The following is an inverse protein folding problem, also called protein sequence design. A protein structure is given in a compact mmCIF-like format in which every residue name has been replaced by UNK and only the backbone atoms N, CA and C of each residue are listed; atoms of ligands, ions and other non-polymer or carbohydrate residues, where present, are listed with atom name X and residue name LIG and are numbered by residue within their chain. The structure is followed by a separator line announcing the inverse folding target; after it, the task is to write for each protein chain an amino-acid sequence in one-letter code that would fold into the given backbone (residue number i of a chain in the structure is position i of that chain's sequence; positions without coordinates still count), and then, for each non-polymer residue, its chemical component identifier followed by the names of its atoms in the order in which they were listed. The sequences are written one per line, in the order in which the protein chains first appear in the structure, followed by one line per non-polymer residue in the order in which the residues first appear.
data_IF_555041954086
#
_entry.id   IF_555041954086
#
_cell.length_a   1.000
_cell.length_b   1.000
_cell.length_c   1.000
_cell.angle_alpha   90.00
_cell.angle_beta   90.00
_cell.angle_gamma   90.00
#
_symmetry.space_group_name_H-M   'P 1'
#
loop_
_entity.id
_entity.type
_entity.pdbx_description
1 polymer ?
#
# COMPACT_ATOMS: atom_id res chain seq x y z
N UNK A 1 -50.01 -4.44 -5.32
CA UNK A 1 -50.10 -5.46 -4.48
C UNK A 1 -48.55 -6.58 -5.22
N UNK A 2 -47.61 -6.60 -4.43
CA UNK A 2 -46.19 -7.33 -4.56
C UNK A 2 -46.78 -8.93 -4.85
N UNK A 3 -46.12 -9.55 -6.08
CA UNK A 3 -46.55 -10.49 -6.23
C UNK A 3 -46.32 -12.05 -5.47
N UNK A 4 -46.79 -12.66 -5.32
CA UNK A 4 -46.45 -13.63 -4.18
C UNK A 4 -44.68 -14.38 -3.93
N UNK A 5 -44.46 -14.28 -4.91
CA UNK A 5 -42.81 -14.36 -5.61
C UNK A 5 -41.68 -13.13 -4.57
N UNK A 6 -42.21 -12.15 -5.26
CA UNK A 6 -41.84 -10.72 -4.66
C UNK A 6 -41.90 -10.85 -2.91
N UNK A 7 -43.04 -10.71 -2.29
CA UNK A 7 -43.37 -10.89 -0.71
C UNK A 7 -42.53 -11.58 -0.24
N UNK A 8 -42.62 -13.07 -0.88
CA UNK A 8 -41.05 -14.46 -0.33
C UNK A 8 -39.94 -13.94 -0.77
N UNK A 9 -39.15 -13.31 -2.05
CA UNK A 9 -38.02 -12.75 -2.10
C UNK A 9 -37.59 -11.47 -1.04
N UNK A 10 -38.33 -10.69 -0.64
CA UNK A 10 -38.61 -9.58 0.18
C UNK A 10 -38.00 -9.97 2.01
N UNK A 11 -38.99 -11.46 2.36
CA UNK A 11 -38.66 -12.04 3.29
C UNK A 11 -37.27 -12.83 3.96
N UNK A 12 -36.51 -13.02 2.35
CA UNK A 12 -35.31 -13.52 2.61
C UNK A 12 -34.44 -11.88 2.59
N UNK A 13 -34.38 -11.00 3.01
CA UNK A 13 -33.34 -9.94 3.15
C UNK A 13 -33.84 -9.15 4.44
N UNK A 14 -32.60 -8.56 5.02
CA UNK A 14 -32.48 -7.77 5.77
C UNK A 14 -32.73 -6.51 5.56
N UNK A 15 -33.03 -5.20 6.68
CA UNK A 15 -33.27 -3.93 6.59
C UNK A 15 -32.89 -3.37 5.77
N UNK A 16 -31.39 -3.89 6.00
CA UNK A 16 -29.86 -3.26 4.95
C UNK A 16 -30.02 -3.99 3.71
N UNK A 17 -31.00 -4.59 3.28
CA UNK A 17 -30.65 -5.64 2.09
C UNK A 17 -29.89 -6.70 1.61
N UNK A 18 -29.05 -6.98 2.94
CA UNK A 18 -28.61 -8.31 2.90
C UNK A 18 -29.17 -9.61 3.15
N UNK A 19 -28.97 -10.70 2.47
CA UNK A 19 -29.13 -12.04 2.40
C UNK A 19 -29.64 -12.37 4.13
N UNK A 20 -30.69 -12.99 4.31
CA UNK A 20 -30.96 -13.19 5.83
C UNK A 20 -30.45 -14.99 5.82
N UNK A 21 -29.91 -15.80 4.91
CA UNK A 21 -30.17 -17.11 4.19
C UNK A 21 -28.74 -17.48 5.22
N UNK A 22 -27.40 -16.44 5.34
CA UNK A 22 -26.42 -16.54 5.43
C UNK A 22 -25.22 -17.23 4.42
N UNK A 23 -26.19 -17.21 3.54
CA UNK A 23 -25.43 -17.51 2.16
C UNK A 23 -24.73 -16.49 1.45
N UNK A 24 -23.64 -16.77 0.91
CA UNK A 24 -22.64 -15.46 0.21
C UNK A 24 -22.85 -16.01 -1.22
N UNK A 25 -23.18 -14.87 -1.47
CA UNK A 25 -23.30 -14.76 -3.21
C UNK A 25 -22.49 -13.71 -4.20
N UNK A 26 -22.34 -14.17 -4.92
CA UNK A 26 -21.70 -13.23 -6.02
C UNK A 26 -22.51 -11.83 -5.86
N UNK A 27 -23.21 -11.38 -5.46
CA UNK A 27 -23.85 -10.44 -5.43
C UNK A 27 -23.55 -9.53 -4.22
N UNK A 28 -23.03 -10.21 -3.14
CA UNK A 28 -22.73 -9.95 -1.72
C UNK A 28 -21.15 -9.52 -1.81
N UNK A 29 -20.52 -10.25 -3.27
CA UNK A 29 -19.00 -9.80 -3.00
C UNK A 29 -18.88 -8.46 -3.79
N UNK A 30 -19.59 -8.12 -4.54
CA UNK A 30 -20.05 -6.71 -5.35
C UNK A 30 -20.42 -5.94 -4.41
N UNK A 31 -21.40 -5.70 -3.95
CA UNK A 31 -21.74 -5.37 -2.92
C UNK A 31 -20.56 -4.46 -1.66
N UNK A 32 -20.13 -5.33 -1.50
CA UNK A 32 -18.91 -5.39 -0.39
C UNK A 32 -17.48 -4.51 -1.23
N UNK A 33 -17.33 -4.71 -2.26
CA UNK A 33 -16.40 -4.01 -3.10
C UNK A 33 -16.85 -3.02 -3.65
N UNK A 34 -17.76 -2.44 -3.87
CA UNK A 34 -19.01 -0.88 -4.24
C UNK A 34 -18.87 -0.26 -2.57
N UNK A 35 -19.12 -0.55 -1.93
CA UNK A 35 -19.16 -0.21 -0.42
C UNK A 35 -17.95 0.42 -0.07
N UNK A 36 -16.59 -0.45 0.03
CA UNK A 36 -15.56 -0.12 0.37
C UNK A 36 -15.03 1.27 -0.88
N UNK A 37 -15.62 0.84 -2.28
CA UNK A 37 -14.93 1.69 -3.46
C UNK A 37 -15.47 3.07 -2.96
N UNK A 38 -17.01 3.70 -2.41
CA UNK A 38 -17.27 5.09 -1.76
C UNK A 38 -16.29 5.43 -1.14
N UNK A 39 -16.05 4.47 0.10
CA UNK A 39 -14.92 4.96 1.07
C UNK A 39 -13.12 5.64 0.45
N UNK A 40 -12.66 4.66 -0.60
CA UNK A 40 -11.33 5.00 -1.13
C UNK A 40 -11.97 6.46 -1.93
N UNK A 41 -13.04 6.17 -2.90
CA UNK A 41 -13.29 7.98 -3.48
C UNK A 41 -13.54 8.77 -2.41
N UNK A 42 -14.03 8.69 -1.05
CA UNK A 42 -14.13 9.95 -0.04
C UNK A 42 -12.94 10.24 -0.16
N UNK A 43 -11.82 9.54 0.43
CA UNK A 43 -10.63 9.73 0.76
C UNK A 43 -9.83 9.97 -0.31
N UNK A 44 -9.78 9.66 -1.34
CA UNK A 44 -8.82 10.32 -2.49
C UNK A 44 -9.72 11.93 -2.85
N UNK A 45 -10.80 12.27 -2.76
CA UNK A 45 -11.27 13.65 -2.57
C UNK A 45 -10.54 14.08 -2.17
N UNK A 46 -10.25 14.40 -0.70
CA UNK A 46 -9.31 15.06 0.20
C UNK A 46 -7.79 15.03 -0.13
N UNK A 47 -7.23 13.97 -0.91
CA UNK A 47 -6.25 14.42 -1.62
C UNK A 47 -5.84 15.35 -2.55
N UNK A 48 -7.18 15.81 -2.94
CA UNK A 48 -6.78 17.31 -3.75
C UNK A 48 -7.81 18.28 -3.29
N UNK A 49 -7.40 18.30 -1.63
CA UNK A 49 -7.99 19.53 -1.04
C UNK A 49 -6.80 19.93 -0.53
N UNK A 50 -7.04 20.88 0.32
CA UNK A 50 -5.58 21.75 1.17
C UNK A 50 -5.88 21.16 2.70
N UNK A 51 -4.90 21.00 2.97
CA UNK A 51 -4.71 20.26 4.56
C UNK A 51 -5.10 21.05 5.25
N UNK A 52 -6.94 21.68 5.50
CA UNK A 52 -6.66 22.29 6.59
C UNK A 52 -7.48 21.98 7.66
N UNK A 53 -7.19 22.45 9.07
CA UNK A 53 -7.86 21.91 10.27
C UNK A 53 -8.90 21.44 9.76
N UNK A 54 -9.92 22.45 9.28
CA UNK A 54 -10.98 21.80 9.14
C UNK A 54 -11.34 20.13 8.35
N UNK A 55 -10.74 20.59 7.11
CA UNK A 55 -10.64 18.97 6.21
C UNK A 55 -9.86 17.78 7.12
N UNK A 56 -8.81 18.25 7.60
CA UNK A 56 -8.37 17.25 8.48
C UNK A 56 -9.14 16.69 9.78
N UNK A 57 -10.29 17.35 10.15
CA UNK A 57 -11.29 17.18 11.01
C UNK A 57 -11.92 16.03 10.84
N UNK A 58 -12.70 16.32 9.04
CA UNK A 58 -13.46 15.60 8.12
C UNK A 58 -12.99 14.55 8.51
N UNK A 59 -11.48 14.28 7.76
CA UNK A 59 -11.04 12.76 7.47
C UNK A 59 -10.77 11.93 8.66
N UNK A 60 -10.61 12.96 9.67
CA UNK A 60 -10.86 12.07 11.00
C UNK A 60 -12.39 11.26 11.13
N UNK A 61 -12.97 11.92 10.85
CA UNK A 61 -14.51 11.47 11.19
C UNK A 61 -14.73 10.47 10.01
N UNK A 62 -14.16 10.85 8.68
CA UNK A 62 -14.49 9.79 7.45
C UNK A 62 -14.07 8.29 7.99
N UNK A 63 -12.43 8.12 8.40
CA UNK A 63 -12.07 7.17 9.05
C UNK A 63 -12.59 6.15 10.16
N UNK A 64 -13.26 7.06 10.95
CA UNK A 64 -14.25 6.81 12.48
C UNK A 64 -15.49 6.25 12.02
N UNK A 65 -16.17 6.48 10.60
CA UNK A 65 -17.40 6.07 10.20
C UNK A 65 -17.17 4.83 9.36
N UNK A 66 -16.09 4.87 8.97
CA UNK A 66 -15.50 3.63 8.15
C UNK A 66 -15.64 2.58 9.02
N UNK A 67 -15.04 2.73 10.24
CA UNK A 67 -14.60 1.83 11.10
C UNK A 67 -16.27 1.39 11.45
N UNK A 68 -17.12 2.39 11.93
CA UNK A 68 -18.17 1.87 12.83
C UNK A 68 -19.42 1.33 11.05
N UNK A 69 -19.38 1.47 9.91
CA UNK A 69 -19.30 1.00 9.13
C UNK A 69 -19.25 -0.43 8.49
N UNK A 70 -18.12 -1.15 9.01
CA UNK A 70 -17.28 -2.45 8.84
C UNK A 70 -18.53 -2.80 9.89
N UNK A 71 -18.29 -2.77 11.15
CA UNK A 71 -19.16 -3.35 12.29
C UNK A 71 -20.32 -3.53 11.89
N UNK A 72 -21.04 -3.04 10.59
CA UNK A 72 -22.49 -3.44 10.61
C UNK A 72 -22.48 -4.58 9.46
N UNK A 73 -21.41 -4.67 8.91
CA UNK A 73 -21.24 -5.64 7.87
C UNK A 73 -21.82 -6.95 8.35
N UNK A 74 -22.50 -8.58 7.47
CA UNK A 74 -22.50 -9.47 7.91
C UNK A 74 -21.48 -10.11 8.54
N UNK A 75 -21.44 -10.72 9.99
CA UNK A 75 -20.57 -11.39 10.12
C UNK A 75 -20.03 -12.36 9.03
N UNK A 76 -20.51 -13.39 8.35
CA UNK A 76 -20.31 -13.92 7.37
C UNK A 76 -19.51 -13.55 6.25
N UNK A 77 -19.30 -12.60 5.73
CA UNK A 77 -18.64 -11.38 4.98
C UNK A 77 -17.83 -10.47 5.60
N UNK A 78 -17.62 -10.80 7.35
CA UNK A 78 -16.45 -10.19 7.88
C UNK A 78 -15.13 -10.95 7.23
N UNK A 79 -13.48 -10.31 7.71
CA UNK A 79 -12.68 -10.99 7.89
C UNK A 79 -12.32 -11.33 9.18
N UNK A 80 -11.86 -12.66 9.10
CA UNK A 80 -11.35 -13.10 10.59
C UNK A 80 -9.74 -13.94 10.42
N UNK A 81 -9.42 -14.07 11.72
CA UNK A 81 -7.84 -14.33 11.41
C UNK A 81 -7.59 -15.98 10.81
N UNK A 82 -8.76 -16.84 11.80
CA UNK A 82 -9.32 -18.17 11.49
C UNK A 82 -9.78 -18.32 10.41
N UNK A 83 -10.23 -17.64 9.08
CA UNK A 83 -11.01 -17.71 7.98
C UNK A 83 -10.44 -18.89 7.16
N UNK A 84 -8.57 -19.06 7.13
CA UNK A 84 -8.18 -19.53 5.98
C UNK A 84 -8.60 -21.36 6.61
N UNK A 85 -8.56 -21.72 8.00
CA UNK A 85 -9.27 -22.99 8.53
C UNK A 85 -10.74 -23.60 9.13
N UNK A 86 -11.00 -21.89 8.89
CA UNK A 86 -12.49 -22.62 9.45
C UNK A 86 -13.91 -22.82 7.79
N UNK A 87 -13.28 -21.59 7.06
CA UNK A 87 -14.29 -21.89 6.08
C UNK A 87 -13.98 -23.07 5.07
N UNK A 88 -15.39 -23.50 4.45
CA UNK A 88 -14.66 -25.32 3.90
C UNK A 88 -14.20 -24.44 2.33
N UNK A 89 -14.57 -23.26 1.76
CA UNK A 89 -14.02 -22.73 0.59
C UNK A 89 -13.20 -21.60 0.72
N UNK A 90 -11.68 -22.12 -0.04
CA UNK A 90 -10.51 -21.25 -0.47
C UNK A 90 -11.07 -20.09 -0.95
N UNK A 91 -11.85 -19.79 -2.00
CA UNK A 91 -12.21 -18.23 -2.58
C UNK A 91 -12.84 -17.31 -1.86
N UNK A 92 -13.77 -18.01 -0.39
CA UNK A 92 -14.66 -17.28 0.20
C UNK A 92 -13.57 -16.56 1.61
N UNK A 93 -12.26 -17.12 1.83
CA UNK A 93 -11.63 -16.93 2.75
C UNK A 93 -10.47 -15.59 1.83
N UNK A 94 -10.22 -16.09 0.60
CA UNK A 94 -9.46 -14.97 -0.31
C UNK A 94 -10.26 -13.67 -0.30
N UNK A 95 -11.44 -14.27 -0.56
CA UNK A 95 -12.45 -12.79 -0.78
C UNK A 95 -12.63 -12.12 0.43
N UNK A 96 -12.97 -12.36 1.41
CA UNK A 96 -13.02 -12.13 2.51
C UNK A 96 -11.69 -11.14 3.04
N UNK A 97 -10.55 -11.89 2.81
CA UNK A 97 -8.93 -11.22 3.65
C UNK A 97 -9.03 -9.89 2.11
N UNK A 98 -9.47 -10.24 0.62
CA UNK A 98 -8.85 -9.24 0.05
C UNK A 98 -9.86 -7.73 0.29
N UNK A 99 -10.93 -7.94 0.76
CA UNK A 99 -11.71 -7.25 0.48
C UNK A 99 -11.34 -6.44 1.92
N UNK A 100 -11.11 -6.87 2.94
CA UNK A 100 -10.21 -6.41 4.21
C UNK A 100 -8.98 -5.97 3.94
N UNK A 101 -7.89 -6.70 3.09
CA UNK A 101 -7.28 -5.64 2.96
C UNK A 101 -7.43 -4.20 2.30
N UNK A 102 -8.37 -4.52 0.57
CA UNK A 102 -8.68 -3.02 0.42
C UNK A 102 -9.43 -1.89 1.66
N UNK A 103 -10.51 -2.72 2.69
CA UNK A 103 -10.59 -1.74 3.70
C UNK A 103 -9.29 -0.74 4.63
N UNK A 104 -8.49 -1.93 5.10
CA UNK A 104 -7.35 -1.01 5.04
C UNK A 104 -6.59 0.03 4.80
N UNK A 105 -6.54 -0.63 3.11
CA UNK A 105 -5.61 0.28 2.19
C UNK A 105 -6.47 1.76 2.19
N UNK A 106 -7.18 1.78 1.93
CA UNK A 106 -8.45 2.68 2.44
C UNK A 106 -8.01 3.68 4.09
N UNK A 107 -7.60 3.05 4.90
CA UNK A 107 -7.95 3.66 6.82
C UNK A 107 -6.28 4.45 6.13
N UNK A 108 -5.21 3.63 5.21
CA UNK A 108 -4.01 3.63 5.65
C UNK A 108 -3.71 4.78 4.50
N UNK A 109 -4.68 5.16 3.79
CA UNK A 109 -4.42 6.51 3.00
C UNK A 109 -4.95 7.65 3.79
N UNK A 110 -6.18 7.45 4.80
CA UNK A 110 -6.53 8.23 5.71
C UNK A 110 -5.19 9.15 6.62
N UNK A 111 -4.71 7.57 6.90
CA UNK A 111 -3.41 8.48 7.95
C UNK A 111 -2.44 9.03 6.84
N UNK A 112 -1.89 8.53 6.24
CA UNK A 112 -1.09 9.17 5.11
C UNK A 112 -0.86 10.85 5.20
N UNK A 113 -2.50 11.05 4.72
CA UNK A 113 -3.29 12.52 4.80
C UNK A 113 -2.94 13.35 6.26
N UNK A 114 -2.81 11.98 7.11
CA UNK A 114 -3.18 12.66 8.51
C UNK A 114 -1.18 13.14 9.30
N UNK A 115 -0.62 12.32 8.39
CA UNK A 115 0.73 12.27 9.31
C UNK A 115 1.58 13.11 9.27
N UNK A 116 1.33 14.47 8.04
CA UNK A 116 1.66 15.30 8.39
C UNK A 116 1.67 16.46 9.15
N UNK A 117 0.55 16.32 9.81
CA UNK A 117 -0.26 17.28 11.08
C UNK A 117 -0.12 16.66 12.24
N UNK A 118 -0.05 15.47 12.74
CA UNK A 118 -0.25 14.39 14.00
C UNK A 118 0.77 13.33 13.79
N UNK A 119 0.99 12.95 14.95
CA UNK A 119 2.01 12.22 15.29
C UNK A 119 0.98 10.76 15.54
N UNK A 120 -0.35 11.12 16.23
CA UNK A 120 -1.27 9.85 15.97
C UNK A 120 -1.62 8.99 14.84
N UNK A 121 -1.54 9.93 13.54
CA UNK A 121 -1.96 9.72 12.29
C UNK A 121 -0.91 9.17 11.49
N UNK A 122 0.76 9.54 12.35
CA UNK A 122 1.97 8.69 11.50
C UNK A 122 2.09 7.31 12.67
N UNK A 123 2.04 7.07 13.48
CA UNK A 123 1.64 5.99 14.13
C UNK A 123 0.82 5.04 13.92
N UNK A 124 -0.47 5.01 13.54
CA UNK A 124 -1.44 4.70 12.30
C UNK A 124 -1.44 4.35 11.56
N UNK A 125 -0.46 5.02 10.92
CA UNK A 125 0.06 4.54 9.36
C UNK A 125 0.89 3.29 8.98
N UNK A 126 2.01 3.08 10.31
CA UNK A 126 2.77 2.31 10.51
C UNK A 126 1.87 1.14 10.63
N UNK A 127 0.96 1.49 11.95
CA UNK A 127 0.35 0.17 11.93
C UNK A 127 -0.66 -0.06 11.28
N UNK A 128 -1.31 0.08 10.93
CA UNK A 128 -1.80 -0.32 9.39
C UNK A 128 -1.35 -0.64 8.28
N UNK A 129 0.30 -0.23 8.34
CA UNK A 129 0.88 -0.67 7.08
C UNK A 129 1.00 -2.20 7.50
N UNK A 130 1.95 -2.13 8.87
CA UNK A 130 2.17 -3.37 9.35
C UNK A 130 0.75 -4.45 9.29
N UNK A 131 0.23 -4.23 9.29
CA UNK A 131 -1.36 -5.22 9.06
C UNK A 131 -1.13 -5.66 8.15
N UNK A 132 -1.85 -4.57 6.55
CA UNK A 132 -1.94 -4.94 5.70
C UNK A 132 -0.69 -5.72 4.87
N UNK A 133 0.98 -5.61 6.14
CA UNK A 133 1.68 -6.91 4.99
C UNK A 133 1.63 -8.07 5.70
N UNK A 134 1.34 -8.07 6.93
CA UNK A 134 1.33 -9.27 7.74
C UNK A 134 -0.21 -9.36 6.78
N UNK A 135 -1.45 -9.33 6.48
CA UNK A 135 -2.04 -9.98 5.95
C UNK A 135 -1.87 -10.33 4.29
N UNK A 136 -1.21 -9.78 3.74
CA UNK A 136 -0.73 -9.91 2.39
C UNK A 136 0.23 -11.33 2.95
N UNK A 137 1.64 -11.82 3.82
CA UNK A 137 1.66 -12.14 3.83
C UNK A 137 1.07 -13.82 4.40
N UNK A 138 -0.10 -14.09 4.96
CA UNK A 138 -1.18 -15.17 5.63
C UNK A 138 -1.86 -15.38 3.72
N UNK A 139 -2.57 -14.43 2.87
CA UNK A 139 -2.53 -15.08 1.44
C UNK A 139 -1.44 -15.31 0.56
N UNK A 140 -0.39 -14.65 0.66
CA UNK A 140 1.03 -15.10 -0.04
C UNK A 140 0.91 -16.67 0.42
N UNK A 141 1.25 -17.14 1.60
CA UNK A 141 1.27 -18.56 2.27
C UNK A 141 0.36 -19.10 1.48
N UNK A 142 -0.67 -18.91 1.19
CA UNK A 142 -1.84 -19.65 0.86
C UNK A 142 -2.21 -19.82 -0.68
N UNK A 143 -1.56 -18.79 -0.92
CA UNK A 143 -1.11 -18.61 -2.87
C UNK A 143 -0.64 -19.98 -2.63
N UNK A 144 0.44 -20.39 -2.62
CA UNK A 144 1.63 -21.42 -2.73
C UNK A 144 0.85 -22.38 -2.89
N UNK A 145 0.00 -22.57 -1.82
CA UNK A 145 -1.06 -24.54 -2.02
C UNK A 145 -2.39 -24.19 -3.45
N UNK A 146 -2.48 -22.95 -4.02
CA UNK A 146 -3.63 -22.41 -4.75
C UNK A 146 -3.19 -21.70 -5.68
N UNK A 147 -2.37 -22.06 -6.96
CA UNK A 147 -2.28 -21.33 -7.96
C UNK A 147 -2.91 -20.49 -8.61
N UNK A 148 -4.17 -20.65 -8.91
CA UNK A 148 -5.50 -20.00 -8.97
C UNK A 148 -5.35 -18.36 -8.61
N UNK A 149 -5.04 -18.36 -7.47
CA UNK A 149 -5.10 -16.96 -6.97
C UNK A 149 -3.48 -16.12 -7.22
N UNK A 150 -2.61 -16.87 -8.32
CA UNK A 150 -1.59 -15.67 -8.68
C UNK A 150 -1.74 -14.52 -9.21
N UNK A 151 -2.74 -14.29 -9.95
CA UNK A 151 -3.10 -12.52 -10.39
C UNK A 151 -3.76 -11.79 -9.59
N UNK A 152 -4.74 -12.57 -8.72
CA UNK A 152 -5.38 -11.51 -7.78
C UNK A 152 -4.35 -11.15 -6.61
N UNK A 153 -3.26 -12.21 -6.19
CA UNK A 153 -2.28 -11.90 -5.17
C UNK A 153 -1.50 -10.76 -5.30
N UNK A 154 -1.37 -11.00 -6.83
CA UNK A 154 -0.21 -9.72 -7.84
C UNK A 154 -0.82 -8.38 -7.52
N UNK A 155 -2.18 -8.80 -7.59
CA UNK A 155 -2.87 -6.98 -7.49
C UNK A 155 -2.79 -6.73 -6.07
N UNK A 156 -2.99 -7.75 -5.17
CA UNK A 156 -3.06 -7.32 -3.96
C UNK A 156 -1.96 -6.99 -3.18
N UNK A 157 -0.52 -7.44 -4.31
CA UNK A 157 0.32 -6.74 -3.15
C UNK A 157 0.95 -5.74 -4.19
N UNK A 158 1.08 -5.48 -5.22
CA UNK A 158 1.18 -3.77 -6.03
C UNK A 158 0.84 -2.90 -5.48
N UNK A 159 -1.18 -3.15 -5.67
CA UNK A 159 -2.03 -2.29 -5.39
C UNK A 159 -2.02 -1.72 -3.85
N UNK A 160 -1.87 -2.88 -3.21
CA UNK A 160 -2.88 -2.40 -1.62
C UNK A 160 -1.57 -2.57 -0.46
N UNK A 161 -0.45 -3.29 -1.13
CA UNK A 161 1.05 -3.55 -0.67
C UNK A 161 2.04 -2.66 -0.61
N UNK A 162 2.10 -1.88 -1.52
CA UNK A 162 3.16 -1.31 -1.97
C UNK A 162 3.56 -0.01 -1.47
N UNK A 163 2.51 0.40 -1.35
CA UNK A 163 2.59 2.07 -0.89
C UNK A 163 2.70 2.23 1.08
N UNK A 164 2.19 0.85 1.86
CA UNK A 164 2.74 0.92 3.08
C UNK A 164 3.98 0.41 2.78
N UNK A 165 4.31 -0.87 2.31
CA UNK A 165 5.67 -1.19 2.21
C UNK A 165 6.52 -0.20 2.76
N UNK A 166 6.58 0.97 1.16
CA UNK A 166 7.24 2.05 1.29
C UNK A 166 6.81 2.97 2.62
N UNK A 167 6.22 2.77 3.44
CA UNK A 167 6.09 3.48 4.69
C UNK A 167 7.06 3.00 5.81
N UNK A 168 6.75 1.57 5.86
CA UNK A 168 7.41 0.94 6.53
C UNK A 168 8.62 1.37 6.18
N UNK A 169 9.34 0.67 4.81
CA UNK A 169 11.00 1.34 4.54
C UNK A 169 11.76 2.41 4.95
N UNK A 170 11.18 3.74 5.12
CA UNK A 170 11.15 4.99 5.32
C UNK A 170 11.24 5.25 6.69
N UNK A 171 10.73 4.25 7.41
CA UNK A 171 10.08 4.47 9.06
C UNK A 171 11.97 3.86 9.56
N UNK A 172 12.44 2.45 8.83
CA UNK A 172 13.22 1.81 9.16
C UNK A 172 14.54 2.15 8.51
N UNK A 173 14.25 3.57 7.52
CA UNK A 173 15.76 3.97 6.65
C UNK A 173 15.90 5.35 8.20
N UNK A 174 15.00 6.12 8.31
CA UNK A 174 14.82 6.84 9.86
C UNK A 174 15.54 6.50 10.77
N UNK A 175 15.17 5.13 11.38
CA UNK A 175 16.23 4.32 12.40
C UNK A 175 17.23 4.24 12.21
N UNK A 176 17.66 4.14 10.66
CA UNK A 176 19.18 3.96 11.16
C UNK A 176 19.92 5.24 10.58
N UNK A 177 19.34 6.00 10.11
CA UNK A 177 19.89 7.40 9.78
C UNK A 177 20.26 8.46 11.70
N UNK A 178 19.08 8.31 12.04
CA UNK A 178 18.76 8.92 13.46
C UNK A 178 19.30 8.38 14.40
N UNK A 179 19.82 9.01 15.44
CA UNK A 179 20.08 8.17 16.77
C UNK A 179 18.46 7.73 17.49
N UNK A 180 18.73 6.63 18.09
CA UNK A 180 17.34 5.61 18.29
C UNK A 180 16.37 6.38 18.72
N UNK A 181 16.46 7.70 19.66
CA UNK A 181 15.38 8.47 20.11
C UNK A 181 13.99 9.04 18.99
N UNK A 182 14.79 9.32 17.83
CA UNK A 182 13.09 10.33 17.24
C UNK A 182 12.38 9.37 16.84
N UNK A 183 12.34 7.86 16.46
CA UNK A 183 11.53 7.37 15.60
C UNK A 183 10.67 6.37 17.17
N UNK A 184 9.71 7.32 17.38
CA UNK A 184 8.71 7.08 18.43
C UNK A 184 7.57 5.61 17.19
N UNK A 185 7.88 4.14 17.64
CA UNK A 185 7.42 3.20 17.24
C UNK A 185 6.12 2.82 17.64
N UNK A 186 4.80 2.87 17.59
CA UNK A 186 3.31 2.12 17.54
C UNK A 186 3.82 1.24 18.51
N UNK A 187 3.13 0.77 20.21
CA UNK A 187 3.24 -0.27 21.09
C UNK A 187 3.19 -1.44 20.58
N UNK A 188 2.13 -1.85 19.36
CA UNK A 188 2.38 -3.16 18.06
C UNK A 188 3.31 -3.32 17.16
N UNK A 189 4.01 -2.16 17.19
CA UNK A 189 5.15 -2.27 15.87
C UNK A 189 6.63 -2.01 16.25
N UNK A 190 7.64 -3.31 16.80
CA UNK A 190 8.51 -3.44 16.70
C UNK A 190 9.80 -3.46 15.45
N UNK A 191 11.02 -3.16 15.40
CA UNK A 191 11.84 -3.11 14.50
C UNK A 191 12.12 -4.46 13.63
N UNK A 192 12.04 -5.33 14.82
CA UNK A 192 11.68 -7.27 14.18
C UNK A 192 10.89 -7.10 13.26
N UNK A 193 9.64 -7.24 13.91
CA UNK A 193 8.60 -6.93 13.26
C UNK A 193 8.82 -6.58 11.56
N UNK A 194 8.88 -4.68 11.66
CA UNK A 194 8.76 -4.31 10.04
C UNK A 194 10.12 -5.19 9.18
N UNK A 195 11.45 -5.16 9.61
CA UNK A 195 11.98 -5.73 8.84
C UNK A 195 11.65 -7.14 8.79
N UNK A 196 10.99 -8.38 9.11
CA UNK A 196 10.50 -9.55 8.50
C UNK A 196 9.51 -9.16 7.63
N UNK A 197 8.61 -8.08 8.25
CA UNK A 197 7.40 -7.94 7.27
C UNK A 197 8.11 -7.45 5.70
N UNK A 198 9.24 -6.58 5.80
CA UNK A 198 9.67 -5.90 4.43
C UNK A 198 10.53 -7.26 3.85
N UNK A 199 11.31 -7.99 4.41
CA UNK A 199 11.90 -9.19 3.77
C UNK A 199 11.17 -9.95 2.80
N UNK A 200 10.27 -10.39 3.39
CA UNK A 200 9.15 -11.21 2.74
C UNK A 200 8.40 -10.92 1.72
N UNK A 201 7.94 -9.04 1.79
CA UNK A 201 7.48 -8.63 0.93
C UNK A 201 8.61 -8.54 -0.39
N UNK A 202 9.89 -7.91 0.09
CA UNK A 202 10.60 -8.18 -1.24
C UNK A 202 10.21 -8.91 -2.09
N UNK A 203 10.47 -10.66 -1.16
CA UNK A 203 10.49 -12.05 -1.84
C UNK A 203 9.70 -12.23 -2.49
N UNK A 204 8.41 -11.90 -2.16
CA UNK A 204 6.93 -11.88 -2.76
C UNK A 204 7.02 -11.09 -4.10
N UNK A 205 7.38 -9.92 -4.16
CA UNK A 205 8.13 -8.84 -5.09
C UNK A 205 8.31 -9.80 -6.50
N UNK A 206 9.55 -10.55 -5.87
CA UNK A 206 10.49 -11.04 -6.64
C UNK A 206 9.88 -11.91 -7.30
N UNK A 207 9.22 -13.13 -6.94
CA UNK A 207 7.98 -14.11 -7.49
C UNK A 207 7.19 -13.91 -7.69
N UNK A 208 6.42 -12.21 -8.25
CA UNK A 208 5.90 -12.01 -8.51
C UNK A 208 6.17 -11.18 -10.55
N UNK A 209 7.55 -10.98 -10.47
CA UNK A 209 7.85 -10.13 -11.47
C UNK A 209 8.50 -10.61 -12.44
N UNK A 210 7.59 -10.93 -13.53
CA UNK A 210 8.91 -11.62 -14.77
C UNK A 210 8.73 -10.54 -15.77
N UNK A 211 9.98 -10.74 -16.46
CA UNK A 211 10.12 -9.85 -17.50
C UNK A 211 9.35 -9.80 -18.43
N UNK A 212 8.83 -8.37 -18.71
CA UNK A 212 7.34 -8.35 -19.77
C UNK A 212 6.06 -8.70 -18.97
N UNK A 213 6.12 -9.01 -18.16
CA UNK A 213 4.79 -8.17 -16.79
C UNK A 213 4.38 -7.09 -17.01
N UNK A 214 3.24 -6.52 -16.86
CA UNK A 214 3.02 -4.81 -16.59
C UNK A 214 3.83 -4.78 -15.22
N UNK A 215 3.72 -5.23 -14.29
CA UNK A 215 4.19 -4.87 -13.06
C UNK A 215 5.74 -5.04 -12.86
N UNK A 216 6.20 -5.53 -13.73
CA UNK A 216 7.60 -5.83 -13.61
C UNK A 216 8.78 -4.70 -13.33
N UNK A 217 8.79 -3.54 -13.98
CA UNK A 217 9.67 -2.32 -13.73
C UNK A 217 9.27 -1.89 -12.37
N UNK A 218 7.92 -1.76 -11.93
CA UNK A 218 7.60 -0.98 -10.41
C UNK A 218 8.16 -2.34 -9.27
N UNK A 219 7.86 -2.96 -9.31
CA UNK A 219 8.55 -4.17 -8.30
C UNK A 219 9.91 -3.87 -8.46
N UNK A 220 10.67 -4.21 -9.56
CA UNK A 220 12.13 -4.13 -9.36
C UNK A 220 12.48 -2.97 -8.44
N UNK A 221 12.11 -1.66 -9.08
CA UNK A 221 12.37 -0.10 -8.25
C UNK A 221 11.66 -0.10 -6.67
N UNK A 222 10.46 -1.08 -6.21
CA UNK A 222 10.55 -1.60 -5.47
C UNK A 222 11.10 -2.08 -4.19
N UNK A 223 11.19 -2.88 -4.88
CA UNK A 223 12.74 -4.25 -4.65
C UNK A 223 14.12 -3.36 -4.56
N UNK A 224 14.49 -2.91 -5.11
CA UNK A 224 16.04 -2.06 -4.91
C UNK A 224 15.41 -1.31 -3.71
N UNK A 225 14.70 -0.18 -3.45
CA UNK A 225 14.07 0.88 -2.49
C UNK A 225 14.10 0.14 -1.33
N UNK A 226 13.22 -0.95 -0.83
CA UNK A 226 13.14 -1.62 0.29
C UNK A 226 14.20 -2.14 0.86
N UNK A 227 14.97 -3.13 -0.22
CA UNK A 227 16.35 -3.63 0.25
C UNK A 227 17.68 -2.74 0.26
N UNK A 228 17.58 -1.33 -0.02
CA UNK A 228 18.61 -0.62 0.12
C UNK A 228 18.27 0.37 1.49
N UNK A 229 16.85 0.24 2.33
CA UNK A 229 16.28 0.84 3.31
C UNK A 229 16.79 -0.05 4.65
N UNK A 230 16.20 -2.04 3.98
CA UNK A 230 17.21 -2.96 5.11
C UNK A 230 18.47 -2.88 5.06
N UNK A 231 19.12 -3.05 3.57
CA UNK A 231 20.52 -3.28 3.92
C UNK A 231 21.40 -2.15 5.10
N UNK A 232 20.70 -0.36 5.00
CA UNK A 232 21.08 0.63 5.73
C UNK A 232 21.10 0.05 6.91
N UNK A 233 19.72 -0.09 7.31
CA UNK A 233 19.92 -0.36 8.89
C UNK A 233 20.24 -1.89 9.57
N UNK A 234 20.63 -2.79 9.09
CA UNK A 234 21.26 -3.84 9.01
C UNK A 234 22.82 -3.61 9.29
N UNK A 235 23.38 -2.75 8.30
CA UNK A 235 24.83 -2.73 8.42
C UNK A 235 25.26 -1.71 9.27
N UNK A 236 24.22 -0.96 10.54
CA UNK A 236 24.67 0.26 10.99
C UNK A 236 25.04 1.23 10.30
N UNK A 237 25.24 2.13 10.91
CA UNK A 237 26.06 3.38 11.01
C UNK A 237 27.70 3.25 9.94
N UNK A 238 27.46 3.66 8.58
CA UNK A 238 29.37 3.04 8.24
C UNK A 238 30.28 4.19 9.33
N UNK A 239 31.32 3.85 10.11
CA UNK A 239 31.87 4.58 10.20
C UNK A 239 32.72 5.03 9.23
N UNK A 240 32.77 5.83 8.18
CA UNK A 240 33.90 6.49 6.91
C UNK A 240 35.17 5.80 7.57
N UNK A 241 35.89 4.48 7.25
CA UNK A 241 37.12 4.44 7.53
C UNK A 241 37.58 5.40 6.07
N UNK A 242 37.95 6.67 6.63
CA UNK A 242 39.08 7.92 6.22
C UNK A 242 40.27 6.53 5.84
N UNK A 243 40.09 6.02 4.88
CA UNK A 243 41.45 5.23 4.32
C UNK A 243 42.58 6.40 3.95
N UNK A 244 43.48 6.87 4.83
CA UNK A 244 43.92 7.70 4.60
C UNK A 244 45.30 7.69 3.33
N UNK A 245 44.68 8.42 2.28
CA UNK A 245 46.18 9.12 1.44
C UNK A 245 46.93 8.27 1.19
N UNK A 246 46.93 8.16 -0.29
CA UNK A 246 48.24 8.26 -0.89
C UNK A 246 48.42 8.57 -2.69
N UNK A 247 48.39 9.95 -3.08
CA UNK A 247 48.60 10.71 -4.31
C UNK A 247 49.05 9.86 -5.20
N UNK A 248 47.83 10.02 -6.69
CA UNK A 248 48.23 10.01 -7.77
C UNK A 248 47.84 11.38 -8.51
N UNK A 249 48.47 12.32 -8.72
CA UNK A 249 49.18 12.99 -9.85
C UNK A 249 48.20 13.59 -11.23
N UNK A 250 48.15 14.70 -11.23
CA UNK A 250 47.51 15.44 -11.83
C UNK A 250 47.75 15.46 -13.84
N UNK A 251 46.93 15.36 -14.61
CA UNK A 251 47.12 16.21 -15.89
C UNK A 251 46.16 15.63 -17.48
N UNK A 252 46.06 15.89 -18.50
CA UNK A 252 45.33 17.37 -18.29
C UNK A 252 43.96 17.23 -19.04
N UNK A 253 43.08 18.08 -19.21
CA UNK A 253 41.77 18.19 -20.28
C UNK A 253 42.12 18.30 -21.85
N UNK A 254 40.93 17.67 -22.35
CA UNK A 254 40.61 17.72 -23.65
C UNK A 254 39.67 18.76 -23.99
N UNK A 255 39.68 19.54 -24.61
CA UNK A 255 38.50 20.62 -24.64
C UNK A 255 38.68 19.81 -26.62
N UNK A 256 37.24 20.27 -26.86
CA UNK A 256 36.76 20.44 -28.20
C UNK A 256 36.18 19.64 -29.20
N UNK A 257 34.66 19.81 -29.57
CA UNK A 257 34.25 19.37 -30.65
C UNK A 257 32.42 19.55 -30.38
N UNK A 258 31.44 20.43 -30.23
CA UNK A 258 30.98 21.35 -31.20
C UNK A 258 29.63 20.56 -32.12
N UNK A 259 28.50 20.72 -32.32
CA UNK A 259 27.81 20.96 -33.35
C UNK A 259 26.83 20.15 -34.14
N UNK A 260 25.98 19.16 -33.44
CA UNK A 260 25.06 18.80 -34.42
C UNK A 260 23.46 19.20 -34.01
N UNK A 261 22.89 20.24 -34.66
CA UNK A 261 21.58 20.15 -34.17
C UNK A 261 20.40 19.80 -34.50
N UNK A 262 19.28 19.56 -33.86
CA UNK A 262 17.92 19.42 -33.99
C UNK A 262 17.20 19.92 -33.10
N UNK A 263 16.05 19.83 -33.77
CA UNK A 263 15.04 20.92 -33.08
C UNK A 263 14.23 20.88 -31.38
N UNK A 264 14.26 22.20 -30.45
CA UNK A 264 12.89 22.47 -30.11
C UNK A 264 12.81 21.29 -28.18
N UNK A 265 13.92 21.39 -27.71
CA UNK A 265 13.94 20.71 -26.08
C UNK A 265 13.36 22.24 -25.69
N UNK A 266 12.07 22.35 -25.14
CA UNK A 266 11.93 23.18 -24.02
C UNK A 266 12.61 23.23 -23.19
N UNK A 267 13.06 24.30 -22.78
CA UNK A 267 14.20 24.25 -21.52
C UNK A 267 13.68 24.60 -20.38
N UNK A 268 13.42 23.30 -19.48
CA UNK A 268 12.82 23.67 -18.22
C UNK A 268 13.69 23.96 -17.51
N UNK A 269 14.61 24.94 -17.67
CA UNK A 269 15.57 25.43 -16.65
C UNK A 269 14.73 26.61 -16.05
N UNK A 270 13.50 27.08 -15.46
CA UNK A 270 13.11 27.68 -14.45
C UNK A 270 12.14 26.86 -13.58
N UNK A 271 12.12 26.25 -12.99
CA UNK A 271 11.02 26.09 -11.48
C UNK A 271 12.54 25.41 -10.52
N UNK A 272 12.91 26.67 -9.80
CA UNK A 272 13.60 26.36 -8.58
C UNK A 272 12.37 26.52 -7.33
N UNK A 273 11.64 25.31 -7.38
CA UNK A 273 10.79 25.32 -6.01
C UNK A 273 10.77 24.00 -5.24
N UNK A 274 11.09 22.94 -5.92
CA UNK A 274 11.33 21.14 -6.54
C UNK A 274 11.96 20.57 -5.41
N UNK A 275 12.65 21.16 -4.53
CA UNK A 275 14.18 20.56 -3.71
C UNK A 275 13.43 19.68 -2.59
N UNK A 276 12.63 19.47 -2.59
CA UNK A 276 11.73 18.82 -0.99
C UNK A 276 11.56 17.67 -1.59
N UNK A 277 11.62 16.99 -2.74
CA UNK A 277 10.89 15.16 -3.15
C UNK A 277 11.98 14.55 -3.64
N UNK A 278 12.14 13.39 -2.57
CA UNK A 278 13.17 12.35 -2.23
C UNK A 278 12.85 11.45 -3.40
N UNK A 279 13.42 10.42 -4.29
CA UNK A 279 13.65 9.08 -4.50
C UNK A 279 12.52 8.18 -4.44
N UNK A 280 11.60 8.36 -3.91
CA UNK A 280 10.64 7.04 -4.04
C UNK A 280 9.21 7.88 -4.70
N UNK A 281 9.06 9.02 -4.49
CA UNK A 281 7.74 9.52 -5.40
C UNK A 281 7.23 8.97 -6.66
N UNK A 282 7.71 7.95 -7.41
CA UNK A 282 7.22 7.05 -8.35
C UNK A 282 6.07 6.00 -7.65
N UNK A 283 6.19 5.48 -6.72
CA UNK A 283 4.68 5.21 -6.48
C UNK A 283 3.44 6.26 -6.16
N UNK A 284 3.55 7.44 -6.00
CA UNK A 284 2.79 7.92 -5.79
C UNK A 284 2.18 8.76 -7.23
N UNK A 285 3.15 8.83 -7.97
CA UNK A 285 3.35 9.55 -9.59
C UNK A 285 2.65 8.36 -10.53
N UNK A 286 2.26 6.89 -9.69
CA UNK A 286 2.07 5.65 -10.90
C UNK A 286 0.43 6.11 -11.07
N UNK A 287 -0.11 6.35 -12.43
CA UNK A 287 -1.51 5.99 -13.01
C UNK A 287 -1.59 4.74 -13.59
N UNK A 288 -2.29 4.77 -12.24
CA UNK A 288 -2.86 3.29 -12.39
C UNK A 288 -4.33 3.27 -12.83
N UNK A 289 -4.45 3.84 -13.75
CA UNK A 289 -5.64 4.12 -15.33
C UNK A 289 -5.25 2.75 -15.90
N UNK A 290 -3.97 3.47 -16.57
CA UNK A 290 -3.50 2.39 -17.10
C UNK A 290 -3.08 0.94 -17.60
N UNK A 291 -3.64 0.34 -16.25
CA UNK A 291 -3.39 -0.94 -16.19
C UNK A 291 -4.69 -1.70 -16.42
N UNK A 292 -5.38 -0.92 -17.00
CA UNK A 292 -6.87 -1.57 -17.22
C UNK A 292 -7.46 -0.95 -18.56
N UNK A 293 -6.29 -0.64 -19.94
CA UNK A 293 -6.71 -0.58 -20.89
C UNK A 293 -6.21 -1.61 -22.00
N UNK A 294 -5.82 -2.43 -21.25
CA UNK A 294 -5.34 -3.80 -22.11
C UNK A 294 -5.64 -5.52 -21.15
N UNK A 295 -6.92 -4.80 -20.86
CA UNK A 295 -7.95 -6.34 -20.38
C UNK A 295 -9.24 -6.46 -21.09
#
# INVERSE_FOLDING_TARGET
MLNSTEASALSMVTADDWNNQQTISATSWFRMRSFTAEFLEKALKYKLRPATSENITKLRNASKCHWDAWETLPTQLRYYSNCWLIDSDPQVSFMKASIYITYLHCDYLICKMIEQHDELGRQRALTVSAQILSLIQEIGSFRRRNPVFHMRFAYLLVWDGLSPAITLSKAVQKMAREEKEDVILPPDVDRARIIRLLSVFVSDLEGISEPGEPTYEVCERARASISGALDELLSGPQLEVHATIAPKTTAPQNIGAAMLGGPDRVNTATMDGWDWFGDADWANMMDWTNMYAEL
#
